data_IF_422339042038
#
_entry.id   IF_422339042038
#
_cell.length_a   1.000
_cell.length_b   1.000
_cell.length_c   1.000
_cell.angle_alpha   90.00
_cell.angle_beta   90.00
_cell.angle_gamma   90.00
#
_symmetry.space_group_name_H-M   'P 1'
#
loop_
_entity.id
_entity.type
_entity.pdbx_description
1 polymer ?
#
# COMPACT_ATOMS: atom_id res chain seq x y z
N UNK A 1 -17.38 -4.16 -27.62
CA UNK A 1 -18.59 -4.43 -26.84
C UNK A 1 -19.15 -3.90 -25.43
N UNK A 2 -18.63 -2.36 -25.49
CA UNK A 2 -18.39 -1.76 -23.99
C UNK A 2 -19.99 -1.54 -23.56
N UNK A 3 -20.20 -1.66 -22.39
CA UNK A 3 -21.59 -1.74 -21.51
C UNK A 3 -22.51 -2.10 -22.00
N UNK A 4 -22.21 -3.10 -22.99
CA UNK A 4 -23.74 -3.91 -23.67
C UNK A 4 -25.11 -4.15 -22.61
N UNK A 5 -24.18 -4.79 -22.10
CA UNK A 5 -24.99 -5.68 -21.28
C UNK A 5 -24.93 -5.04 -19.49
N UNK A 6 -24.39 -3.77 -19.12
CA UNK A 6 -24.28 -3.15 -18.09
C UNK A 6 -25.73 -2.98 -16.95
N UNK A 7 -26.53 -3.23 -16.34
CA UNK A 7 -27.31 -3.21 -15.11
C UNK A 7 -28.48 -4.08 -16.17
N UNK A 8 -28.17 -4.95 -16.75
CA UNK A 8 -29.19 -5.39 -17.54
C UNK A 8 -29.74 -7.26 -17.00
N UNK A 9 -30.75 -7.22 -17.11
CA UNK A 9 -31.14 -8.89 -16.17
C UNK A 9 -30.84 -9.89 -17.71
N UNK A 10 -30.45 -9.80 -18.54
CA UNK A 10 -30.06 -10.49 -19.48
C UNK A 10 -29.04 -11.43 -19.27
N UNK A 11 -29.52 -12.61 -19.47
CA UNK A 11 -28.81 -14.01 -19.42
C UNK A 11 -28.96 -15.57 -20.40
N UNK A 12 -29.24 -14.78 -21.31
CA UNK A 12 -29.59 -15.55 -22.43
C UNK A 12 -28.23 -16.09 -22.94
N UNK A 13 -27.95 -17.13 -24.01
CA UNK A 13 -26.80 -17.72 -24.13
C UNK A 13 -26.08 -16.95 -25.02
N UNK A 14 -25.18 -16.98 -25.18
CA UNK A 14 -24.04 -16.38 -26.20
C UNK A 14 -22.58 -16.90 -26.35
N UNK A 15 -22.53 -18.29 -25.79
CA UNK A 15 -21.57 -18.97 -25.98
C UNK A 15 -20.42 -19.40 -27.65
N UNK A 16 -21.39 -19.07 -28.22
CA UNK A 16 -21.11 -18.88 -29.81
C UNK A 16 -20.96 -17.72 -30.39
N UNK A 17 -21.03 -16.51 -29.97
CA UNK A 17 -20.71 -15.21 -30.47
C UNK A 17 -19.68 -15.40 -31.06
N UNK A 18 -18.89 -14.93 -32.13
CA UNK A 18 -17.50 -14.70 -32.69
C UNK A 18 -16.97 -13.46 -32.41
N UNK A 19 -16.55 -13.35 -30.78
CA UNK A 19 -15.67 -12.26 -30.31
C UNK A 19 -14.11 -11.83 -31.01
N UNK A 20 -13.78 -12.35 -31.83
CA UNK A 20 -12.40 -12.72 -32.52
C UNK A 20 -12.15 -11.14 -32.87
N UNK A 21 -12.69 -10.41 -33.57
CA UNK A 21 -12.58 -8.90 -33.79
C UNK A 21 -13.06 -8.25 -32.55
N UNK A 22 -12.90 -8.47 -31.39
CA UNK A 22 -13.76 -7.63 -30.18
C UNK A 22 -12.21 -7.08 -29.84
N UNK A 23 -12.21 -5.35 -29.71
CA UNK A 23 -11.31 -5.05 -29.21
C UNK A 23 -11.61 -4.43 -27.65
N UNK A 24 -12.47 -4.00 -27.28
CA UNK A 24 -13.17 -3.50 -26.14
C UNK A 24 -14.21 -4.21 -25.57
N UNK A 25 -14.63 -4.57 -24.18
CA UNK A 25 -15.35 -5.57 -23.32
C UNK A 25 -15.33 -4.51 -22.05
N UNK A 26 -14.86 -3.16 -21.83
CA UNK A 26 -15.01 -2.06 -20.47
C UNK A 26 -17.36 -2.74 -19.87
N UNK A 27 -16.73 -2.78 -18.45
CA UNK A 27 -18.48 -2.96 -17.97
C UNK A 27 -19.38 -3.22 -18.83
N UNK A 28 -18.80 -4.50 -20.31
CA UNK A 28 -19.68 -5.33 -20.88
C UNK A 28 -21.00 -6.09 -20.04
N UNK A 29 -20.55 -6.62 -18.68
CA UNK A 29 -21.58 -7.01 -17.62
C UNK A 29 -21.78 -6.36 -15.97
N UNK A 30 -21.05 -5.45 -16.18
CA UNK A 30 -21.03 -4.28 -15.00
C UNK A 30 -22.87 -4.02 -14.43
N UNK A 31 -22.63 -4.78 -12.87
CA UNK A 31 -24.27 -4.77 -12.28
C UNK A 31 -24.95 -5.69 -12.54
N UNK A 32 -24.52 -6.48 -13.84
CA UNK A 32 -25.55 -7.61 -14.96
C UNK A 32 -25.53 -8.97 -13.77
N UNK A 33 -27.03 -9.30 -14.11
CA UNK A 33 -27.47 -10.80 -13.72
C UNK A 33 -26.53 -12.02 -14.77
N UNK A 34 -26.17 -11.57 -15.59
CA UNK A 34 -25.43 -12.56 -16.19
C UNK A 34 -24.67 -13.23 -15.73
N UNK A 35 -24.55 -14.71 -15.94
CA UNK A 35 -23.75 -15.76 -15.68
C UNK A 35 -23.52 -16.99 -16.67
N UNK A 36 -23.91 -16.53 -17.93
CA UNK A 36 -23.80 -17.68 -19.16
C UNK A 36 -22.19 -17.91 -19.23
N UNK A 37 -22.43 -19.18 -20.13
CA UNK A 37 -20.75 -19.56 -20.57
C UNK A 37 -20.23 -18.99 -21.43
N UNK A 38 -18.69 -18.25 -21.39
CA UNK A 38 -18.24 -17.07 -21.97
C UNK A 38 -16.64 -18.14 -22.34
N UNK A 39 -16.27 -18.88 -22.23
CA UNK A 39 -15.16 -19.67 -21.34
C UNK A 39 -14.22 -19.71 -22.79
N UNK A 40 -15.20 -20.02 -24.15
CA UNK A 40 -14.99 -20.55 -25.25
C UNK A 40 -14.77 -18.89 -26.32
N UNK A 41 -15.05 -17.64 -25.92
CA UNK A 41 -14.66 -15.97 -26.47
C UNK A 41 -13.20 -16.42 -26.74
N UNK A 42 -13.18 -16.24 -28.39
CA UNK A 42 -12.02 -15.30 -28.71
C UNK A 42 -11.55 -14.09 -28.30
N UNK A 43 -10.22 -14.17 -27.17
CA UNK A 43 -10.00 -12.78 -25.98
C UNK A 43 -8.92 -11.84 -26.56
N UNK A 44 -8.00 -12.74 -27.68
CA UNK A 44 -6.81 -12.67 -28.19
C UNK A 44 -6.41 -11.03 -28.53
N UNK A 45 -7.36 -10.40 -29.19
CA UNK A 45 -7.55 -8.54 -29.99
C UNK A 45 -7.98 -7.93 -28.58
N UNK A 46 -8.46 -8.42 -27.39
CA UNK A 46 -9.04 -7.33 -26.14
C UNK A 46 -8.11 -7.01 -25.50
N UNK A 47 -7.87 -5.64 -25.84
CA UNK A 47 -7.33 -4.45 -25.16
C UNK A 47 -7.91 -3.82 -23.77
N UNK A 48 -9.11 -3.97 -23.73
CA UNK A 48 -9.99 -3.44 -22.64
C UNK A 48 -10.95 -4.17 -21.81
N UNK A 49 -10.55 -4.86 -20.57
CA UNK A 49 -11.68 -4.97 -20.00
C UNK A 49 -12.42 -4.30 -18.36
N UNK A 50 -11.92 -3.46 -18.52
CA UNK A 50 -12.18 -2.39 -17.48
C UNK A 50 -13.44 -2.76 -16.56
N UNK A 51 -13.72 -3.31 -15.51
CA UNK A 51 -14.84 -2.93 -14.94
C UNK A 51 -16.35 -4.15 -15.56
N UNK A 52 -15.76 -5.19 -16.49
CA UNK A 52 -16.76 -6.17 -17.51
C UNK A 52 -16.92 -7.09 -16.58
N UNK A 53 -16.74 -7.14 -14.98
CA UNK A 53 -18.18 -7.75 -14.10
C UNK A 53 -18.05 -6.88 -12.89
N UNK A 54 -17.73 -5.79 -12.84
CA UNK A 54 -17.82 -4.57 -12.10
C UNK A 54 -19.40 -5.31 -10.99
N UNK A 55 -18.83 -5.45 -9.96
CA UNK A 55 -20.59 -5.71 -9.00
C UNK A 55 -21.43 -6.76 -9.88
N UNK A 56 -21.05 -8.04 -10.73
CA UNK A 56 -21.83 -9.06 -11.11
C UNK A 56 -21.95 -9.93 -10.45
N UNK A 57 -22.80 -10.66 -10.90
CA UNK A 57 -23.09 -12.56 -10.81
C UNK A 57 -22.51 -13.52 -11.27
N UNK A 58 -21.33 -12.81 -11.65
CA UNK A 58 -20.94 -13.75 -12.47
C UNK A 58 -19.33 -14.51 -12.03
N UNK A 59 -19.61 -16.16 -12.03
CA UNK A 59 -18.55 -17.12 -11.56
C UNK A 59 -17.95 -18.19 -12.43
N UNK A 60 -17.96 -17.52 -13.79
CA UNK A 60 -17.95 -18.78 -15.13
C UNK A 60 -16.52 -19.18 -14.98
N UNK A 61 -16.35 -19.69 -16.27
CA UNK A 61 -14.52 -19.80 -16.02
C UNK A 61 -14.39 -18.98 -16.85
N UNK A 62 -13.02 -18.26 -17.21
CA UNK A 62 -12.60 -17.46 -18.07
C UNK A 62 -10.58 -17.83 -17.63
N UNK A 63 -10.30 -18.83 -17.49
CA UNK A 63 -9.32 -19.50 -17.32
C UNK A 63 -8.25 -19.55 -18.26
N UNK A 64 -8.79 -19.43 -19.71
CA UNK A 64 -8.56 -20.03 -20.89
C UNK A 64 -8.63 -18.67 -21.50
N UNK A 65 -8.53 -17.13 -21.48
CA UNK A 65 -9.01 -16.06 -22.05
C UNK A 65 -7.58 -15.84 -22.13
N UNK A 66 -6.84 -15.19 -23.38
CA UNK A 66 -6.05 -14.66 -24.42
C UNK A 66 -6.14 -13.08 -23.70
N UNK A 67 -5.36 -13.15 -22.34
CA UNK A 67 -5.40 -11.70 -21.36
C UNK A 67 -3.83 -10.65 -22.12
N UNK A 68 -3.26 -11.41 -22.91
CA UNK A 68 -2.06 -10.99 -23.49
C UNK A 68 -1.79 -9.77 -24.30
N UNK A 69 -2.71 -9.67 -24.58
CA UNK A 69 -3.40 -7.96 -25.60
C UNK A 69 -3.94 -6.94 -24.35
N UNK A 70 -3.85 -7.46 -23.25
CA UNK A 70 -5.51 -6.40 -22.47
C UNK A 70 -4.19 -5.80 -22.00
N UNK A 71 -4.67 -4.56 -21.91
CA UNK A 71 -3.64 -3.12 -20.91
C UNK A 71 -4.51 -2.60 -19.47
N UNK A 72 -5.70 -2.54 -19.58
CA UNK A 72 -6.51 -2.30 -18.63
C UNK A 72 -7.85 -3.52 -17.47
N UNK A 73 -7.59 -3.68 -16.83
CA UNK A 73 -8.42 -4.91 -15.88
C UNK A 73 -8.59 -4.17 -14.69
N UNK A 74 -8.39 -2.69 -14.50
CA UNK A 74 -9.38 -1.69 -13.48
C UNK A 74 -10.67 -2.13 -12.75
N UNK A 75 -11.30 -2.49 -11.37
CA UNK A 75 -12.74 -2.82 -11.14
C UNK A 75 -12.94 -4.09 -11.96
N UNK A 76 -12.32 -4.69 -12.46
CA UNK A 76 -13.09 -6.25 -13.32
C UNK A 76 -13.75 -6.78 -12.47
N UNK A 77 -13.38 -7.16 -11.40
CA UNK A 77 -14.00 -7.82 -10.12
C UNK A 77 -14.53 -6.80 -8.94
N UNK A 78 -14.54 -5.81 -9.11
CA UNK A 78 -14.94 -4.97 -7.67
C UNK A 78 -16.75 -4.85 -7.06
N UNK A 79 -16.09 -5.69 -6.24
CA UNK A 79 -17.77 -6.26 -5.53
C UNK A 79 -18.14 -7.29 -5.91
N UNK A 80 -17.59 -8.40 -7.25
CA UNK A 80 -17.91 -9.50 -7.57
C UNK A 80 -17.98 -10.47 -6.64
N UNK A 81 -18.28 -12.06 -6.91
CA UNK A 81 -18.59 -12.94 -6.16
C UNK A 81 -17.16 -13.92 -6.99
N UNK A 82 -16.80 -13.32 -7.67
CA UNK A 82 -15.73 -14.17 -8.86
C UNK A 82 -14.40 -14.59 -8.10
N UNK A 83 -14.31 -15.77 -7.74
CA UNK A 83 -13.33 -16.75 -7.21
C UNK A 83 -12.80 -17.91 -8.27
N UNK A 84 -13.02 -17.49 -9.92
CA UNK A 84 -12.62 -18.37 -10.97
C UNK A 84 -10.67 -18.54 -10.41
N UNK A 85 -10.39 -19.31 -11.52
CA UNK A 85 -8.72 -19.10 -11.31
C UNK A 85 -8.48 -18.39 -12.37
N UNK A 86 -7.58 -17.94 -12.50
CA UNK A 86 -7.02 -16.68 -13.17
C UNK A 86 -5.21 -16.37 -13.19
N UNK A 87 -4.72 -18.22 -12.59
CA UNK A 87 -3.37 -17.75 -12.27
C UNK A 87 -2.41 -17.83 -13.42
N UNK A 88 -2.61 -18.23 -15.02
CA UNK A 88 -2.34 -18.37 -16.09
C UNK A 88 -2.41 -17.54 -16.71
N UNK A 89 -3.52 -16.21 -16.89
CA UNK A 89 -3.43 -14.88 -17.36
C UNK A 89 -2.37 -14.33 -17.46
N UNK A 90 -1.75 -14.15 -18.31
CA UNK A 90 -0.88 -12.87 -19.10
C UNK A 90 -1.11 -11.07 -18.55
N UNK A 91 -0.77 -10.96 -17.59
CA UNK A 91 -1.21 -9.09 -17.67
C UNK A 91 0.48 -7.93 -17.25
N UNK A 92 1.40 -9.13 -18.82
CA UNK A 92 2.49 -8.55 -18.87
C UNK A 92 2.14 -7.17 -19.14
N UNK A 93 1.41 -6.69 -20.39
CA UNK A 93 0.96 -5.34 -20.90
C UNK A 93 0.17 -4.51 -19.64
N UNK A 94 -0.53 -5.10 -18.81
CA UNK A 94 -1.36 -4.30 -17.96
C UNK A 94 -0.74 -3.24 -17.27
N UNK A 95 -1.30 -2.14 -17.40
CA UNK A 95 -0.80 -0.75 -16.35
C UNK A 95 -1.76 -0.18 -15.22
N UNK A 96 -2.70 -0.69 -15.61
CA UNK A 96 -3.88 -0.36 -14.52
C UNK A 96 -4.63 -1.62 -13.69
N UNK A 97 -4.38 -1.53 -12.43
CA UNK A 97 -5.67 -2.84 -11.70
C UNK A 97 -6.15 -2.24 -10.69
N UNK A 98 -6.42 -0.95 -10.67
CA UNK A 98 -6.85 0.11 -9.86
C UNK A 98 -8.30 -0.85 -9.50
N UNK A 99 -8.31 -0.95 -8.12
CA UNK A 99 -9.70 -1.76 -7.83
C UNK A 99 -10.72 -3.03 -8.06
N UNK A 100 -9.38 -3.57 -8.83
CA UNK A 100 -9.65 -5.00 -9.43
C UNK A 100 -10.60 -5.57 -8.33
N UNK A 101 -9.97 -6.36 -7.46
CA UNK A 101 -10.53 -7.20 -6.47
C UNK A 101 -11.07 -6.32 -5.08
N UNK A 102 -10.96 -4.72 -5.05
CA UNK A 102 -11.93 -4.75 -3.81
C UNK A 102 -13.36 -4.75 -3.56
N UNK A 103 -13.74 -5.30 -2.54
CA UNK A 103 -14.64 -5.76 -2.08
C UNK A 103 -15.20 -7.16 -2.56
N UNK A 104 -14.59 -7.94 -3.40
CA UNK A 104 -14.58 -9.07 -3.76
C UNK A 104 -13.99 -10.19 -3.04
N UNK A 105 -14.55 -11.28 -3.29
CA UNK A 105 -14.73 -12.69 -2.73
C UNK A 105 -13.14 -12.94 -2.82
N UNK A 106 -12.58 -12.32 -4.02
CA UNK A 106 -11.66 -13.21 -4.44
C UNK A 106 -10.31 -13.85 -3.29
N UNK A 107 -9.93 -15.16 -3.46
CA UNK A 107 -9.00 -15.23 -3.09
C UNK A 107 -7.76 -16.47 -2.83
N UNK A 108 -7.65 -16.36 -4.53
CA UNK A 108 -6.63 -17.35 -5.55
C UNK A 108 -5.43 -17.07 -5.91
N UNK A 109 -4.88 -18.02 -5.80
CA UNK A 109 -3.30 -18.00 -6.58
C UNK A 109 -3.26 -16.83 -7.97
N UNK A 110 -2.55 -15.22 -7.72
CA UNK A 110 -2.22 -14.90 -8.53
C UNK A 110 -0.19 -14.21 -8.81
N UNK A 111 0.51 -15.54 -7.90
CA UNK A 111 2.00 -14.86 -7.25
C UNK A 111 3.05 -15.17 -8.80
N UNK A 112 2.24 -15.50 -9.70
CA UNK A 112 2.83 -15.82 -11.12
C UNK A 112 2.82 -14.79 -11.87
N UNK A 113 1.70 -13.92 -11.35
CA UNK A 113 1.53 -12.61 -12.44
C UNK A 113 2.73 -11.72 -12.71
N UNK A 114 2.93 -10.91 -14.01
CA UNK A 114 4.16 -10.65 -14.14
C UNK A 114 3.34 -8.87 -14.00
N UNK A 115 3.77 -8.05 -12.90
CA UNK A 115 3.21 -6.65 -12.64
C UNK A 115 4.36 -6.05 -13.03
N UNK A 116 5.46 -6.08 -14.05
CA UNK A 116 6.61 -5.08 -14.02
C UNK A 116 6.13 -3.65 -14.80
N UNK A 117 4.94 -3.44 -15.30
CA UNK A 117 4.34 -2.57 -16.10
C UNK A 117 3.34 -1.79 -15.73
N UNK A 118 2.70 -2.33 -14.44
CA UNK A 118 1.58 -2.03 -13.62
C UNK A 118 2.13 -0.38 -12.93
N UNK A 119 1.41 0.66 -13.24
CA UNK A 119 2.00 2.08 -12.64
C UNK A 119 0.89 2.09 -11.60
N UNK A 120 -0.32 1.72 -11.42
CA UNK A 120 -1.30 1.91 -10.63
C UNK A 120 -2.24 0.97 -9.52
N UNK A 121 -2.06 0.47 -8.38
CA UNK A 121 -2.80 -0.70 -7.85
C UNK A 121 -3.63 -0.38 -6.86
N UNK A 122 -4.27 1.12 -7.07
CA UNK A 122 -5.17 1.87 -5.59
C UNK A 122 -6.55 1.23 -5.46
N UNK A 123 -6.59 0.73 -4.55
CA UNK A 123 -7.77 -0.24 -3.72
C UNK A 123 -8.01 -1.66 -3.81
N UNK A 124 -6.58 -2.02 -5.19
CA UNK A 124 -6.87 -3.08 -5.46
C UNK A 124 -7.00 -4.13 -4.72
N UNK A 125 -7.17 -4.24 -3.50
CA UNK A 125 -7.26 -5.69 -2.70
C UNK A 125 -8.16 -4.64 -1.20
N UNK A 126 -9.14 -4.15 -1.25
CA UNK A 126 -9.43 -2.81 0.06
C UNK A 126 -10.83 -3.60 0.34
N UNK A 127 -11.35 -3.74 1.44
CA UNK A 127 -12.15 -4.81 2.14
C UNK A 127 -12.37 -6.21 1.56
N UNK A 128 -11.06 -7.00 1.03
CA UNK A 128 -11.36 -8.20 0.84
C UNK A 128 -10.39 -9.42 2.22
N UNK A 129 -10.69 -10.45 1.60
CA UNK A 129 -10.16 -11.93 2.50
C UNK A 129 -8.94 -12.33 1.70
N UNK A 130 -8.34 -11.44 0.96
CA UNK A 130 -7.15 -11.88 0.15
C UNK A 130 -6.07 -12.16 1.27
N UNK A 131 -5.58 -12.91 0.70
CA UNK A 131 -4.01 -13.34 1.97
C UNK A 131 -2.72 -14.27 1.25
N UNK A 132 -3.21 -13.83 0.10
CA UNK A 132 -2.21 -14.90 -1.13
C UNK A 132 -0.86 -13.99 -1.16
N UNK A 133 -0.06 -14.94 -1.76
CA UNK A 133 1.30 -14.51 -1.60
C UNK A 133 1.33 -13.56 -3.60
N UNK A 134 2.22 -12.35 -2.83
CA UNK A 134 2.84 -11.68 -4.00
C UNK A 134 3.86 -11.03 -3.53
N UNK A 135 4.75 -11.56 -3.01
CA UNK A 135 6.21 -11.04 -2.33
C UNK A 135 6.91 -10.92 -3.58
N UNK A 136 6.83 -11.59 -4.79
CA UNK A 136 7.36 -11.48 -5.85
C UNK A 136 6.90 -10.58 -7.00
N UNK A 137 5.83 -9.68 -6.87
CA UNK A 137 5.65 -8.72 -7.81
C UNK A 137 6.47 -7.34 -8.03
N UNK A 138 6.48 -7.31 -9.19
CA UNK A 138 7.23 -5.87 -9.39
C UNK A 138 6.32 -4.63 -8.90
N UNK A 139 6.94 -3.74 -8.42
CA UNK A 139 6.10 -2.55 -8.28
C UNK A 139 7.48 -1.25 -8.37
N UNK A 140 8.03 -1.66 -9.21
CA UNK A 140 9.16 -0.84 -9.46
C UNK A 140 8.75 0.36 -10.58
N UNK A 141 7.49 0.46 -11.17
CA UNK A 141 7.00 1.43 -11.73
C UNK A 141 5.61 1.95 -11.17
N UNK A 142 5.29 1.45 -10.15
CA UNK A 142 3.90 1.63 -8.91
C UNK A 142 4.44 3.03 -8.83
N UNK A 143 3.19 3.75 -8.85
CA UNK A 143 3.17 5.22 -8.71
C UNK A 143 2.06 5.32 -7.54
N UNK A 144 0.99 5.02 -7.25
CA UNK A 144 -0.11 5.21 -6.13
C UNK A 144 -0.56 3.81 -5.59
N UNK A 145 0.18 3.69 -4.58
CA UNK A 145 -0.11 2.16 -3.23
C UNK A 145 -1.54 2.81 -2.82
N UNK A 146 -2.08 3.62 -2.76
CA UNK A 146 -3.22 4.11 -1.94
C UNK A 146 -4.04 2.89 -1.66
N UNK A 147 -5.08 2.96 -0.42
CA UNK A 147 -5.93 1.78 -0.24
C UNK A 147 -6.08 0.40 -0.59
N UNK A 148 -4.47 -0.10 -0.73
CA UNK A 148 -4.48 -1.37 -1.75
C UNK A 148 -4.97 -2.38 -0.43
N UNK A 149 -4.84 -2.42 0.71
CA UNK A 149 -5.21 -3.25 1.97
C UNK A 149 -5.78 -2.54 2.83
N UNK A 150 -6.72 -1.52 2.55
CA UNK A 150 -7.75 -0.90 3.59
C UNK A 150 -9.20 -1.75 4.06
N UNK A 151 -8.96 -2.46 5.31
CA UNK A 151 -9.63 -3.15 5.78
C UNK A 151 -9.45 -4.72 5.37
N UNK A 152 -8.47 -5.21 5.40
CA UNK A 152 -7.73 -6.60 4.39
C UNK A 152 -7.13 -6.87 5.99
N UNK A 153 -7.39 -8.84 5.39
CA UNK A 153 -7.29 -9.37 6.23
C UNK A 153 -5.64 -10.02 5.54
N UNK A 154 -4.89 -8.89 5.24
CA UNK A 154 -3.88 -9.53 4.18
C UNK A 154 -2.58 -9.18 5.32
N UNK A 155 -2.21 -10.34 5.50
CA UNK A 155 -0.67 -10.26 6.36
C UNK A 155 0.49 -10.84 5.99
N UNK A 156 1.02 -11.03 4.47
CA UNK A 156 2.07 -11.54 3.69
C UNK A 156 3.48 -10.77 4.09
N UNK A 157 4.09 -11.39 3.50
CA UNK A 157 5.54 -10.27 3.26
C UNK A 157 5.67 -9.51 1.93
N UNK A 158 5.61 -8.35 2.15
CA UNK A 158 6.10 -7.40 0.98
C UNK A 158 7.12 -6.55 1.33
N UNK A 159 7.85 -7.27 2.08
CA UNK A 159 9.34 -5.95 1.99
C UNK A 159 10.52 -6.14 1.15
N UNK A 160 9.90 -6.80 0.23
CA UNK A 160 10.77 -6.80 -1.07
C UNK A 160 10.13 -5.56 -2.20
N UNK A 161 9.46 -5.16 -1.89
CA UNK A 161 8.29 -4.15 -2.83
C UNK A 161 9.40 -2.90 -3.04
N UNK A 162 9.37 -2.39 -4.33
CA UNK A 162 10.31 -1.54 -4.55
C UNK A 162 9.30 -0.43 -4.67
N UNK A 163 9.33 0.92 -4.21
CA UNK A 163 8.58 1.77 -3.22
C UNK A 163 9.21 3.16 -3.93
N UNK A 164 10.16 2.97 -4.82
CA UNK A 164 11.13 4.25 -4.88
C UNK A 164 10.30 5.34 -5.60
N UNK A 165 9.44 4.86 -6.50
CA UNK A 165 8.51 5.89 -7.38
C UNK A 165 7.33 6.03 -6.82
N UNK A 166 7.26 5.35 -5.47
CA UNK A 166 5.50 5.58 -5.03
C UNK A 166 4.81 7.14 -4.45
N UNK A 167 3.99 7.27 -5.11
CA UNK A 167 3.85 9.43 -4.63
C UNK A 167 3.13 9.39 -3.60
N UNK A 168 1.62 8.33 -3.40
CA UNK A 168 0.95 7.69 -2.58
C UNK A 168 0.92 7.22 -2.37
N UNK A 169 0.92 6.56 -0.82
CA UNK A 169 0.43 5.49 0.38
C UNK A 169 -0.90 5.66 1.00
N UNK A 170 -1.71 6.86 0.71
CA UNK A 170 -2.57 7.52 1.54
C UNK A 170 -3.79 5.79 1.98
N UNK A 171 -3.59 5.97 3.36
CA UNK A 171 -5.05 4.66 3.50
C UNK A 171 -4.57 2.76 3.04
N UNK A 172 -3.23 2.97 2.52
CA UNK A 172 -2.65 2.00 2.09
C UNK A 172 -3.24 0.56 3.24
N UNK A 173 -3.00 0.69 4.46
CA UNK A 173 -3.51 -0.21 5.85
C UNK A 173 -4.31 0.18 6.93
N UNK A 174 -5.40 1.44 6.19
CA UNK A 174 -6.45 1.54 7.14
C UNK A 174 -6.95 0.53 7.49
N UNK A 175 -7.04 0.27 9.42
CA UNK A 175 -8.12 -0.77 9.58
C UNK A 175 -7.37 -2.15 9.54
N UNK A 176 -6.29 -2.05 8.72
CA UNK A 176 -6.12 -3.57 8.25
C UNK A 176 -5.26 -4.21 9.40
N UNK A 177 -4.99 -5.81 9.28
CA UNK A 177 -4.32 -6.49 10.37
C UNK A 177 -2.94 -7.03 9.84
N UNK A 178 -2.12 -5.86 9.05
CA UNK A 178 -1.07 -6.32 8.17
C UNK A 178 -0.22 -5.52 9.45
N UNK A 179 1.20 -6.56 9.55
CA UNK A 179 2.77 -6.18 10.67
C UNK A 179 3.10 -6.71 10.09
N UNK A 180 3.36 -6.63 8.90
CA UNK A 180 4.91 -7.15 8.11
C UNK A 180 6.26 -6.08 8.28
N UNK A 181 6.98 -6.65 8.17
CA UNK A 181 7.98 -5.83 8.12
C UNK A 181 8.53 -4.89 6.77
N UNK A 182 8.23 -3.61 7.03
CA UNK A 182 8.81 -2.60 5.66
C UNK A 182 9.81 -1.77 5.84
N UNK A 183 10.54 -1.67 6.68
CA UNK A 183 11.06 -0.18 7.46
C UNK A 183 12.46 -0.29 6.12
N UNK A 184 11.98 -0.85 5.29
CA UNK A 184 13.32 -0.77 3.89
C UNK A 184 13.15 -0.33 2.95
N UNK A 185 11.37 0.10 2.98
CA UNK A 185 10.27 1.25 1.89
C UNK A 185 11.30 2.02 1.91
N UNK A 186 11.31 2.98 0.30
CA UNK A 186 11.99 4.50 0.19
C UNK A 186 11.01 4.75 -0.25
N UNK A 187 11.10 5.88 0.91
CA UNK A 187 9.50 6.92 0.91
C UNK A 187 9.36 7.97 0.60
N UNK A 188 10.76 8.54 -0.14
CA UNK A 188 11.55 9.71 -0.55
C UNK A 188 10.50 10.49 -1.54
N UNK A 189 9.83 9.77 -2.12
CA UNK A 189 9.28 10.32 -3.16
C UNK A 189 7.46 10.71 -2.54
N UNK A 190 7.26 9.53 -1.36
CA UNK A 190 5.76 9.56 -0.67
C UNK A 190 5.37 11.44 -0.51
N UNK A 191 3.86 11.53 -1.11
CA UNK A 191 3.88 12.89 -0.90
C UNK A 191 2.23 12.78 0.25
N UNK A 192 1.72 11.81 0.18
CA UNK A 192 0.49 11.44 0.73
C UNK A 192 0.89 10.07 1.52
N UNK A 193 0.55 10.31 3.01
CA UNK A 193 0.62 8.95 3.90
C UNK A 193 -0.98 9.50 4.87
N UNK A 194 -1.42 10.13 4.13
CA UNK A 194 -2.45 10.13 5.33
C UNK A 194 -3.34 9.11 5.68
N UNK A 195 -3.84 8.99 6.70
CA UNK A 195 -4.38 7.68 7.39
C UNK A 195 -3.56 6.19 7.17
N UNK A 196 -2.55 5.89 6.29
CA UNK A 196 -2.07 4.91 6.25
C UNK A 196 -2.16 3.68 7.31
N UNK A 197 -2.02 4.08 8.51
CA UNK A 197 -2.42 2.62 9.46
C UNK A 197 -3.47 3.28 10.59
N UNK A 198 -4.17 4.20 10.37
CA UNK A 198 -5.15 4.30 11.53
C UNK A 198 -6.14 3.61 11.25
N UNK A 199 -6.25 3.04 12.73
CA UNK A 199 -7.29 1.67 13.29
C UNK A 199 -6.16 0.70 13.15
N UNK A 200 -5.34 0.10 12.40
CA UNK A 200 -4.20 -0.73 12.02
C UNK A 200 -3.45 -1.31 13.44
N UNK A 201 -3.16 -2.53 13.68
CA UNK A 201 -2.37 -2.71 14.57
C UNK A 201 -0.59 -2.99 14.56
N UNK A 202 -0.89 -2.60 13.08
CA UNK A 202 1.01 -2.10 12.83
C UNK A 202 1.70 -2.14 13.88
N UNK A 203 2.85 -1.86 14.02
CA UNK A 203 4.05 -1.31 14.98
C UNK A 203 5.33 -1.61 14.75
N UNK A 204 5.37 -1.94 13.59
CA UNK A 204 6.89 -2.25 12.25
C UNK A 204 7.65 -0.56 12.97
N UNK A 205 8.97 -0.94 12.50
CA UNK A 205 10.22 -0.02 12.82
C UNK A 205 9.57 0.83 11.10
N UNK A 206 9.97 2.24 11.86
CA UNK A 206 9.68 2.94 10.18
C UNK A 206 10.67 4.01 10.62
N UNK A 207 12.15 3.94 11.74
CA UNK A 207 12.93 5.05 11.86
C UNK A 207 13.68 6.06 10.57
N UNK A 208 13.82 4.93 9.38
CA UNK A 208 14.18 5.28 8.32
C UNK A 208 13.55 6.05 7.18
N UNK A 209 12.64 5.68 7.51
CA UNK A 209 11.76 6.41 6.49
C UNK A 209 11.62 8.14 6.15
N UNK A 210 11.50 8.32 4.80
CA UNK A 210 12.00 10.07 4.94
C UNK A 210 10.74 10.13 4.15
N UNK A 211 10.44 11.46 5.34
CA UNK A 211 8.95 12.42 5.07
C UNK A 211 8.98 13.53 4.34
N UNK A 212 10.40 13.86 3.99
CA UNK A 212 10.40 15.26 4.15
C UNK A 212 9.81 15.83 2.15
N UNK A 213 8.76 15.06 1.87
CA UNK A 213 8.07 15.02 0.63
C UNK A 213 6.66 15.37 0.97
N UNK A 214 6.05 15.24 2.19
CA UNK A 214 4.74 14.78 2.78
C UNK A 214 3.85 16.16 2.83
N UNK A 215 2.78 16.26 2.13
CA UNK A 215 1.73 17.77 2.11
C UNK A 215 0.92 17.85 2.89
N UNK A 216 0.95 16.93 4.08
CA UNK A 216 0.65 16.32 5.05
C UNK A 216 0.88 16.48 6.20
N UNK A 217 0.35 16.61 7.17
CA UNK A 217 0.77 16.52 8.97
C UNK A 217 1.04 14.58 8.61
N UNK A 218 2.61 14.89 9.21
CA UNK A 218 2.50 13.32 9.77
C UNK A 218 2.28 13.02 10.46
N UNK A 219 1.34 13.39 11.57
CA UNK A 219 0.64 12.89 13.00
C UNK A 219 -0.77 12.33 11.87
N UNK A 220 -1.00 12.74 10.81
CA UNK A 220 -2.05 11.81 9.76
C UNK A 220 -1.93 10.46 9.86
N UNK A 221 -0.50 9.87 9.37
CA UNK A 221 -0.02 8.53 9.13
C UNK A 221 -0.78 7.40 10.00
N UNK A 222 -1.08 8.00 10.92
CA UNK A 222 -2.40 6.91 12.18
C UNK A 222 -1.57 5.76 13.24
N UNK A 223 -0.29 6.27 13.28
CA UNK A 223 0.63 5.89 14.25
C UNK A 223 1.45 7.12 15.17
N UNK A 224 1.75 6.74 16.03
CA UNK A 224 2.99 7.76 16.87
C UNK A 224 4.64 7.41 16.71
N UNK A 225 4.97 8.04 15.78
CA UNK A 225 6.40 8.37 15.23
C UNK A 225 7.02 8.19 16.73
N UNK A 226 8.01 7.39 16.99
CA UNK A 226 9.00 7.52 18.28
C UNK A 226 10.03 7.10 17.37
N UNK A 227 10.88 8.91 17.30
CA UNK A 227 12.47 8.69 16.88
C UNK A 227 12.93 7.95 17.71
N UNK A 228 14.02 6.99 17.28
CA UNK A 228 15.00 6.20 17.08
C UNK A 228 16.19 6.79 17.45
N UNK A 229 16.39 6.15 19.24
CA UNK A 229 17.57 7.19 19.03
C UNK A 229 18.90 6.44 18.78
N UNK A 230 20.16 6.58 18.91
CA UNK A 230 21.62 5.71 18.87
C UNK A 230 21.73 6.15 19.90
N UNK A 231 22.28 4.76 20.46
CA UNK A 231 23.40 5.15 22.06
C UNK A 231 24.67 5.52 21.39
N UNK A 232 25.80 6.72 22.10
CA UNK A 232 26.54 6.77 22.34
C UNK A 232 27.34 6.57 23.84
N UNK A 233 28.72 6.20 23.87
CA UNK A 233 29.38 6.00 24.83
C UNK A 233 30.05 6.64 25.06
N UNK A 234 30.09 7.40 25.70
CA UNK A 234 31.21 8.50 26.42
C UNK A 234 31.84 8.34 27.96
N UNK A 235 33.09 8.78 27.72
CA UNK A 235 33.41 9.06 29.35
C UNK A 235 33.00 10.04 30.08
N UNK A 236 32.74 9.33 31.05
CA UNK A 236 32.39 10.00 32.81
C UNK A 236 32.93 11.19 33.16
N UNK A 237 32.01 12.42 32.50
CA UNK A 237 32.22 13.87 32.79
C UNK A 237 31.11 14.34 34.14
N UNK A 238 31.64 15.31 34.36
CA UNK A 238 30.36 16.20 35.16
C UNK A 238 30.04 16.62 33.83
N UNK A 239 28.67 16.64 33.87
CA UNK A 239 27.60 17.48 32.60
C UNK A 239 25.94 17.99 33.95
N UNK A 240 25.85 18.92 33.22
CA UNK A 240 25.06 19.28 33.80
C UNK A 240 23.43 19.66 33.45
N UNK A 241 22.27 18.92 33.20
CA UNK A 241 20.95 19.49 32.83
C UNK A 241 20.76 20.85 32.32
N UNK A 242 20.90 21.38 31.28
CA UNK A 242 20.67 23.09 31.42
C UNK A 242 19.16 23.37 31.90
N UNK A 243 17.89 22.22 32.01
CA UNK A 243 16.79 22.84 32.40
C UNK A 243 16.23 22.24 34.01
N UNK A 244 17.03 21.00 34.04
CA UNK A 244 16.50 20.23 35.53
C UNK A 244 17.83 21.04 36.78
N UNK A 245 19.09 22.06 36.59
CA UNK A 245 19.77 22.70 37.11
C UNK A 245 20.73 21.14 38.03
N UNK A 246 21.07 20.08 37.71
CA UNK A 246 21.67 19.60 38.44
C UNK A 246 22.52 18.29 37.76
N UNK A 247 23.08 17.75 38.47
CA UNK A 247 24.18 16.92 37.62
C UNK A 247 23.55 15.54 36.67
N UNK A 248 23.96 15.64 35.78
CA UNK A 248 23.30 14.24 34.84
C UNK A 248 24.42 13.06 35.17
N UNK A 249 23.51 11.45 35.67
CA UNK A 249 24.46 10.28 36.01
C UNK A 249 24.42 9.43 34.95
N UNK A 250 23.53 9.28 34.03
CA UNK A 250 23.27 7.83 33.54
C UNK A 250 23.79 8.44 31.95
N UNK A 251 22.03 9.00 30.88
CA UNK A 251 21.70 9.31 29.89
C UNK A 251 21.48 10.57 29.68
N UNK A 252 22.07 11.40 28.55
CA UNK A 252 21.91 12.55 28.18
C UNK A 252 21.61 12.47 27.10
N UNK A 253 20.49 13.75 25.86
CA UNK A 253 20.86 14.16 24.99
C UNK A 253 21.77 15.87 24.62
N UNK A 254 22.20 15.96 23.50
CA UNK A 254 22.87 17.25 23.44
C UNK A 254 22.49 18.05 22.72
N UNK A 255 22.40 19.00 22.21
CA UNK A 255 21.50 19.64 21.04
C UNK A 255 22.61 20.16 19.81
N UNK A 256 22.91 19.56 18.98
CA UNK A 256 23.97 20.13 18.16
C UNK A 256 23.83 21.32 17.31
N UNK A 257 22.60 22.31 17.79
CA UNK A 257 22.85 23.56 17.26
C UNK A 257 23.87 24.23 19.21
N UNK A 258 23.06 24.39 20.06
CA UNK A 258 23.78 24.91 21.31
C UNK A 258 24.71 24.58 21.99
N UNK A 259 24.51 23.09 21.64
CA UNK A 259 25.66 22.01 22.20
C UNK A 259 24.92 22.01 24.23
N UNK A 260 24.10 22.45 24.43
CA UNK A 260 23.53 22.44 25.74
C UNK A 260 23.32 20.72 25.85
N UNK A 261 23.38 19.96 27.05
CA UNK A 261 23.25 18.71 27.70
C UNK A 261 21.58 18.79 28.28
N UNK A 262 20.97 17.72 28.06
CA UNK A 262 19.43 17.43 28.85
C UNK A 262 19.49 16.34 29.18
N UNK A 263 18.95 16.29 30.72
CA UNK A 263 18.53 14.53 30.82
C UNK A 263 17.69 13.82 30.21
N UNK A 264 17.83 12.42 30.08
CA UNK A 264 17.02 11.51 29.62
C UNK A 264 15.51 11.76 29.15
N UNK A 265 15.57 12.22 31.14
CA UNK A 265 14.41 12.32 31.52
C UNK A 265 13.09 13.21 31.02
N UNK A 266 13.70 14.41 30.57
CA UNK A 266 13.13 15.69 29.84
C UNK A 266 12.19 14.85 28.51
N UNK A 267 13.16 14.06 27.78
CA UNK A 267 12.90 13.69 26.33
C UNK A 267 10.99 13.77 26.40
N UNK A 268 10.43 12.98 26.75
CA UNK A 268 8.89 12.64 26.38
C UNK A 268 8.29 13.73 26.55
N UNK A 269 8.62 14.56 27.30
CA UNK A 269 8.06 15.53 27.85
C UNK A 269 8.16 16.98 27.07
N UNK A 270 8.80 16.62 26.08
CA UNK A 270 9.40 17.86 25.48
C UNK A 270 10.26 18.11 24.07
N UNK A 271 10.86 16.76 23.88
CA UNK A 271 11.53 16.90 22.75
C UNK A 271 11.08 15.79 21.97
N UNK A 272 10.17 14.40 22.28
CA UNK A 272 9.12 13.95 21.24
C UNK A 272 7.88 14.93 20.98
N UNK A 273 7.35 15.86 22.16
CA UNK A 273 5.88 16.50 21.96
C UNK A 273 6.26 17.55 21.64
N UNK A 274 7.11 18.24 21.61
CA UNK A 274 7.87 19.69 21.25
C UNK A 274 8.82 19.98 20.03
N UNK A 275 9.56 18.75 19.78
CA UNK A 275 10.46 18.96 18.45
C UNK A 275 11.50 19.79 18.63
N UNK A 276 11.91 20.97 19.71
CA UNK A 276 12.63 21.58 19.90
C UNK A 276 13.74 21.92 20.53
N UNK A 277 14.76 22.41 20.47
CA UNK A 277 15.53 22.01 22.01
C UNK A 277 14.81 23.73 22.73
N UNK A 278 15.33 22.97 24.05
CA UNK A 278 14.53 24.17 25.07
C UNK A 278 15.29 25.51 24.86
N UNK A 279 16.80 25.80 24.77
CA UNK A 279 17.69 26.41 25.04
C UNK A 279 17.43 27.78 23.59
N UNK A 280 17.26 26.83 22.81
CA UNK A 280 17.31 27.43 21.52
C UNK A 280 16.58 27.42 20.26
N UNK A 281 15.31 26.86 20.87
CA UNK A 281 14.02 26.53 19.50
C UNK A 281 14.38 26.08 18.57
N UNK A 282 15.88 25.87 18.25
CA UNK A 282 16.39 24.59 16.93
C UNK A 282 15.44 23.31 17.00
N UNK A 283 15.10 23.02 15.69
CA UNK A 283 14.98 21.71 15.49
C UNK A 283 15.91 20.74 16.14
N UNK A 284 15.06 19.25 16.78
CA UNK A 284 16.71 18.22 17.01
C UNK A 284 17.08 17.47 15.38
N UNK A 285 18.29 17.59 15.22
CA UNK A 285 18.75 17.24 14.18
C UNK A 285 19.57 16.06 14.05
N UNK A 286 19.66 15.84 15.53
CA UNK A 286 20.89 14.56 15.99
C UNK A 286 20.08 14.08 16.87
N UNK A 287 19.71 12.23 16.47
CA UNK A 287 19.14 11.02 17.34
C UNK A 287 20.01 10.47 18.40
N UNK A 288 21.16 11.51 19.16
CA UNK A 288 21.98 10.65 19.50
C UNK A 288 21.85 10.69 21.58
N UNK A 289 21.36 9.63 21.68
CA UNK A 289 21.36 9.32 23.35
C UNK A 289 22.99 9.06 23.58
N UNK A 290 23.06 10.00 24.53
CA UNK A 290 24.63 9.85 25.41
C UNK A 290 24.58 8.67 26.78
N UNK A 291 25.42 7.91 26.43
CA UNK A 291 25.49 7.17 27.32
C UNK A 291 26.96 7.48 28.36
N UNK A 292 27.17 7.77 29.31
CA UNK A 292 27.94 7.94 30.27
C UNK A 292 28.57 6.48 31.21
N UNK A 293 29.79 6.20 30.70
CA UNK A 293 30.44 4.96 30.99
C UNK A 293 31.76 5.43 31.83
#
# INVERSE_FOLDING_TARGET
>A
MSYMFSKSKFNGDISKWDTSSVTDMNHMFSYSDFNGDISKWDTSNVTNIRGMFLKSKFNGDISKWDTSNVTNISFMFFGSKFNGNISEWDISKVTNMCGMFSFSQFNDNISKWNTSNVTNMNNMFSFTKFNGDISKWNTSNVTDMSNIFTFSHFNRDISKWDTSKVTNMSKMFYGSEFNGDISKWDTSNVTDMSHMFYGSEFNGDISDWDFSSLKHNINNIGIKIVKKWTTIKVEKKDIECCVLFQSIENEFIKCSTCHKCFDISIKTSWIDDKNSCPMCISKWTNNNIYLME
#
